data_IF_760016198217
#
_entry.id   IF_760016198217
#
_cell.length_a   1.000
_cell.length_b   1.000
_cell.length_c   1.000
_cell.angle_alpha   90.00
_cell.angle_beta   90.00
_cell.angle_gamma   90.00
#
_symmetry.space_group_name_H-M   'P 1'
#
loop_
_entity.id
_entity.type
_entity.pdbx_description
1 polymer ?
#
# COMPACT_ATOMS: atom_id res chain seq x y z
N UNK A 1 -46.62 -3.77 8.85
CA UNK A 1 -45.31 -3.62 10.34
C UNK A 1 -46.10 -5.19 10.74
N UNK A 2 -45.22 -5.79 10.75
CA UNK A 2 -44.90 -7.13 11.30
C UNK A 2 -44.88 -7.16 12.88
N UNK A 3 -45.84 -7.31 13.75
CA UNK A 3 -46.01 -7.69 15.07
C UNK A 3 -44.56 -7.55 15.84
N UNK A 4 -43.67 -8.63 15.37
CA UNK A 4 -41.97 -8.67 15.81
C UNK A 4 -41.21 -7.81 15.46
N UNK A 5 -41.04 -6.43 15.46
CA UNK A 5 -40.04 -5.36 15.70
C UNK A 5 -39.05 -5.49 14.39
N UNK A 6 -39.12 -6.60 13.46
CA UNK A 6 -37.89 -6.62 12.80
C UNK A 6 -37.88 -5.48 11.88
N UNK A 7 -37.20 -4.55 11.97
CA UNK A 7 -36.48 -3.46 10.92
C UNK A 7 -36.37 -3.71 10.20
N UNK A 8 -37.42 -3.67 8.79
CA UNK A 8 -37.17 -3.53 7.17
C UNK A 8 -35.33 -3.35 6.87
N UNK A 9 -34.49 -4.24 6.89
CA UNK A 9 -33.52 -3.53 6.52
C UNK A 9 -32.95 -3.53 5.28
N UNK A 10 -32.73 -2.65 4.24
CA UNK A 10 -32.23 -2.18 2.79
C UNK A 10 -30.84 -2.16 2.80
N UNK A 11 -30.35 -3.22 1.90
CA UNK A 11 -28.87 -2.83 1.72
C UNK A 11 -28.59 -1.93 0.48
N UNK A 12 -27.60 -1.16 0.31
CA UNK A 12 -27.23 -0.61 -1.07
C UNK A 12 -25.75 -0.85 -1.25
N UNK A 13 -25.51 -0.04 -2.66
CA UNK A 13 -24.38 -0.38 -3.16
C UNK A 13 -24.21 0.00 -4.65
N UNK A 14 -23.55 0.16 -5.32
CA UNK A 14 -23.14 0.62 -7.09
C UNK A 14 -23.51 -0.54 -7.79
N UNK A 15 -24.28 -0.48 -9.17
CA UNK A 15 -24.53 -1.49 -10.08
C UNK A 15 -22.92 -2.58 -10.22
N UNK A 16 -21.60 -1.62 -10.08
CA UNK A 16 -20.65 -2.12 -9.96
C UNK A 16 -20.29 -3.31 -9.20
N UNK A 17 -20.89 -2.79 -7.86
CA UNK A 17 -20.98 -3.39 -6.20
C UNK A 17 -19.07 -3.14 -5.77
N UNK A 18 -19.41 -2.01 -5.91
CA UNK A 18 -17.72 -1.54 -4.73
C UNK A 18 -17.27 -1.60 -4.14
N UNK A 19 -18.63 -1.35 -3.08
CA UNK A 19 -18.95 -1.65 -1.60
C UNK A 19 -18.74 -3.06 -1.13
N UNK A 20 -19.27 -4.56 -1.40
CA UNK A 20 -19.17 -5.56 -1.59
C UNK A 20 -17.79 -6.36 -2.41
N UNK A 21 -17.17 -5.68 -3.19
CA UNK A 21 -15.70 -5.81 -3.56
C UNK A 21 -14.73 -5.28 -2.79
N UNK A 22 -14.91 -4.54 -1.73
CA UNK A 22 -13.86 -3.82 -0.81
C UNK A 22 -14.31 -4.57 0.48
N UNK A 23 -15.39 -5.51 0.58
CA UNK A 23 -16.04 -6.28 1.96
C UNK A 23 -16.66 -5.07 2.66
N UNK A 24 -16.93 -3.79 2.29
CA UNK A 24 -18.03 -2.79 2.43
C UNK A 24 -19.46 -3.45 2.63
N UNK A 25 -19.97 -2.91 3.73
CA UNK A 25 -21.56 -3.11 3.64
C UNK A 25 -22.20 -1.35 4.10
N UNK A 26 -23.01 -1.06 3.51
CA UNK A 26 -24.07 -0.41 3.75
C UNK A 26 -25.62 -0.24 3.35
N UNK A 27 -26.14 -0.40 4.50
CA UNK A 27 -27.54 -0.28 4.72
C UNK A 27 -28.31 0.82 5.40
N UNK A 28 -29.69 0.64 5.42
CA UNK A 28 -30.63 1.27 5.90
C UNK A 28 -31.63 0.68 6.48
N UNK A 29 -32.10 0.99 7.95
CA UNK A 29 -32.75 0.16 9.04
C UNK A 29 -33.77 1.55 9.03
N UNK A 30 -35.50 1.11 9.00
CA UNK A 30 -35.94 1.82 9.97
C UNK A 30 -36.71 1.56 11.30
N UNK A 31 -36.37 2.07 12.38
CA UNK A 31 -36.56 2.15 13.79
C UNK A 31 -37.58 3.15 14.18
N UNK A 32 -38.62 2.87 14.84
CA UNK A 32 -40.00 4.00 15.33
C UNK A 32 -40.07 4.80 14.11
N UNK A 33 -39.74 4.71 13.15
CA UNK A 33 -40.17 5.93 11.83
C UNK A 33 -38.95 6.62 11.46
N UNK A 34 -37.74 6.33 11.81
CA UNK A 34 -36.32 6.81 12.01
C UNK A 34 -35.68 6.06 10.77
N UNK A 35 -34.75 6.74 9.75
CA UNK A 35 -33.89 5.78 9.03
C UNK A 35 -32.79 6.29 9.66
N UNK A 36 -31.90 4.85 9.92
CA UNK A 36 -30.68 4.96 10.20
C UNK A 36 -30.03 4.35 9.55
N UNK A 37 -28.75 5.37 9.30
CA UNK A 37 -28.11 4.84 7.99
C UNK A 37 -26.65 4.00 8.54
N UNK A 38 -26.13 2.95 8.15
CA UNK A 38 -25.29 1.96 8.65
C UNK A 38 -24.03 1.84 7.76
N UNK A 39 -23.36 1.91 7.79
CA UNK A 39 -21.89 1.65 7.11
C UNK A 39 -20.83 0.55 7.96
N UNK A 40 -20.16 -0.91 7.62
CA UNK A 40 -19.92 -1.53 8.46
C UNK A 40 -18.58 -1.27 7.22
N UNK A 41 -17.03 -1.50 7.73
CA UNK A 41 -16.23 -1.24 6.95
C UNK A 41 -15.44 -2.93 7.55
N UNK A 42 -14.72 -3.01 6.81
CA UNK A 42 -14.20 -4.40 7.28
C UNK A 42 -12.76 -3.77 7.56
N UNK A 43 -12.08 -4.38 9.29
CA UNK A 43 -10.95 -3.98 9.35
C UNK A 43 -9.84 -5.59 9.44
N UNK A 44 -8.77 -5.31 9.75
CA UNK A 44 -7.46 -6.58 9.75
C UNK A 44 -7.71 -7.23 11.63
N UNK A 45 -8.12 -6.27 12.38
CA UNK A 45 -8.49 -6.57 13.48
C UNK A 45 -9.49 -7.40 14.10
N UNK A 46 -10.48 -7.99 13.63
CA UNK A 46 -11.44 -8.84 13.68
C UNK A 46 -12.90 -7.74 13.83
N UNK A 47 -12.79 -6.83 14.53
CA UNK A 47 -14.05 -5.51 14.24
C UNK A 47 -14.16 -4.47 13.23
N UNK A 48 -15.27 -4.49 12.74
CA UNK A 48 -15.36 -4.02 11.62
C UNK A 48 -15.46 -2.35 11.93
N UNK A 49 -15.48 -1.01 11.37
CA UNK A 49 -15.44 0.05 11.66
C UNK A 49 -17.10 0.35 11.17
N UNK A 50 -17.88 1.05 12.40
CA UNK A 50 -19.04 0.61 12.45
C UNK A 50 -19.40 2.33 12.38
N UNK A 51 -20.11 2.80 11.00
CA UNK A 51 -20.51 4.25 11.10
C UNK A 51 -22.42 4.60 10.82
N UNK A 52 -23.06 4.37 12.30
CA UNK A 52 -24.45 5.24 12.13
C UNK A 52 -24.55 6.34 12.34
N UNK A 53 -25.36 6.85 11.78
CA UNK A 53 -25.89 7.87 11.41
C UNK A 53 -27.76 8.19 11.00
N UNK A 54 -28.39 8.85 12.12
CA UNK A 54 -29.79 9.09 11.17
C UNK A 54 -30.13 9.99 9.98
N UNK A 55 -30.82 9.54 8.73
CA UNK A 55 -30.79 9.85 7.65
C UNK A 55 -32.47 9.74 6.85
N UNK A 56 -32.27 10.55 5.78
CA UNK A 56 -33.55 10.45 5.04
C UNK A 56 -33.51 9.25 4.42
N UNK A 57 -34.56 8.82 3.11
CA UNK A 57 -34.57 7.41 2.42
C UNK A 57 -33.47 7.28 1.17
N UNK A 58 -33.10 8.51 0.53
CA UNK A 58 -32.18 8.46 -0.24
C UNK A 58 -30.70 8.37 -0.53
N UNK A 59 -30.28 9.41 0.29
CA UNK A 59 -28.77 9.93 0.36
C UNK A 59 -28.53 9.50 1.95
N UNK A 60 -27.54 8.83 1.95
CA UNK A 60 -26.63 8.94 3.17
C UNK A 60 -26.22 9.82 3.95
N UNK A 61 -26.36 9.85 5.22
CA UNK A 61 -26.02 11.12 6.04
C UNK A 61 -24.74 11.39 5.87
N UNK A 62 -24.43 12.92 6.25
CA UNK A 62 -22.50 13.70 6.14
C UNK A 62 -21.49 13.11 6.55
N UNK A 63 -21.94 11.92 8.23
CA UNK A 63 -20.60 11.33 8.56
C UNK A 63 -20.34 10.02 7.71
N UNK A 64 -21.78 9.28 7.12
CA UNK A 64 -21.77 8.56 6.34
C UNK A 64 -21.13 8.74 4.97
N UNK A 65 -21.41 9.92 4.28
CA UNK A 65 -21.24 10.05 2.94
C UNK A 65 -19.48 10.57 3.00
N UNK A 66 -18.61 10.99 4.37
CA UNK A 66 -17.81 11.34 3.86
C UNK A 66 -16.59 10.34 4.44
N UNK A 67 -17.09 9.04 4.49
CA UNK A 67 -15.84 8.18 4.21
C UNK A 67 -16.18 7.50 2.52
N UNK A 68 -17.42 7.42 2.02
CA UNK A 68 -17.84 6.80 0.66
C UNK A 68 -17.05 7.78 -0.61
N UNK A 69 -16.43 8.81 -0.67
CA UNK A 69 -16.27 8.89 -1.87
C UNK A 69 -15.67 8.69 -3.03
N UNK A 70 -14.60 7.36 -2.27
CA UNK A 70 -13.97 6.43 -3.41
C UNK A 70 -14.70 5.39 -4.07
N UNK A 71 -16.07 5.21 -3.43
CA UNK A 71 -17.27 4.23 -3.83
C UNK A 71 -17.86 4.46 -5.13
N UNK A 72 -18.39 5.80 -4.05
CA UNK A 72 -19.47 6.34 -5.09
C UNK A 72 -19.52 7.16 -6.04
N UNK A 73 -18.46 8.34 -6.04
CA UNK A 73 -17.72 8.75 -6.84
C UNK A 73 -18.59 10.39 -7.79
N UNK A 74 -19.16 10.54 -6.75
CA UNK A 74 -20.39 11.09 -7.05
C UNK A 74 -21.79 11.07 -7.37
N UNK A 75 -22.17 9.41 -7.64
CA UNK A 75 -23.03 9.11 -7.81
C UNK A 75 -23.63 8.39 -6.75
N UNK A 76 -25.57 8.02 -6.82
CA UNK A 76 -26.13 8.08 -5.74
C UNK A 76 -26.03 6.67 -5.17
N UNK A 77 -25.94 5.57 -4.31
CA UNK A 77 -26.19 4.33 -4.28
C UNK A 77 -27.71 3.83 -4.27
N UNK A 78 -27.68 3.03 -4.88
CA UNK A 78 -28.92 2.17 -5.13
C UNK A 78 -29.34 0.97 -4.05
N UNK A 79 -30.76 0.41 -3.81
CA UNK A 79 -31.41 -0.19 -3.22
C UNK A 79 -30.74 -1.59 -3.94
N UNK A 80 -29.84 -2.77 -3.32
CA UNK A 80 -29.37 -3.94 -3.97
C UNK A 80 -30.21 -4.85 -2.88
N UNK A 81 -30.23 -6.76 -3.66
CA UNK A 81 -30.16 -7.69 -2.87
C UNK A 81 -29.20 -8.46 -2.78
N UNK A 82 -28.41 -8.68 -1.61
CA UNK A 82 -26.97 -8.97 -1.35
C UNK A 82 -27.23 -10.80 -1.86
N UNK A 83 -28.08 -11.64 -1.67
CA UNK A 83 -28.44 -13.05 -2.61
C UNK A 83 -28.22 -13.13 -3.69
N UNK A 84 -28.62 -11.92 -4.70
CA UNK A 84 -28.61 -11.72 -6.31
C UNK A 84 -26.48 -11.65 -6.56
N UNK A 85 -26.33 -13.49 -6.66
CA UNK A 85 -24.54 -13.51 -6.82
C UNK A 85 -25.07 -13.22 -8.55
N UNK A 86 -24.54 -11.69 -9.06
CA UNK A 86 -24.37 -11.69 -10.36
C UNK A 86 -22.86 -10.65 -10.23
N UNK A 87 -22.14 -12.30 -11.09
CA UNK A 87 -20.63 -11.64 -11.17
C UNK A 87 -19.33 -11.23 -10.38
N UNK A 88 -18.97 -12.83 -9.80
CA UNK A 88 -17.72 -12.57 -9.91
C UNK A 88 -17.65 -12.88 -11.43
N UNK A 89 -16.45 -12.23 -11.72
CA UNK A 89 -15.58 -12.43 -12.64
C UNK A 89 -14.74 -13.79 -12.93
N UNK A 90 -15.40 -14.76 -14.36
CA UNK A 90 -15.35 -16.17 -14.34
C UNK A 90 -13.30 -15.98 -14.87
N UNK A 91 -12.39 -16.51 -13.49
CA UNK A 91 -11.39 -16.66 -13.47
C UNK A 91 -10.80 -17.35 -15.01
N UNK A 92 -10.06 -16.57 -15.53
CA UNK A 92 -9.46 -17.50 -16.48
C UNK A 92 -8.22 -17.99 -16.12
N UNK A 93 -7.83 -19.14 -16.25
CA UNK A 93 -6.17 -19.51 -15.60
C UNK A 93 -4.99 -19.34 -16.76
N UNK A 94 -5.45 -18.39 -17.89
CA UNK A 94 -4.45 -17.52 -18.46
C UNK A 94 -3.33 -17.05 -18.10
N UNK A 95 -2.65 -16.08 -18.52
CA UNK A 95 -1.75 -15.25 -17.88
C UNK A 95 -2.81 -13.63 -18.21
N UNK A 96 -3.77 -13.73 -18.90
CA UNK A 96 -4.57 -12.35 -19.10
C UNK A 96 -5.27 -12.26 -17.58
N UNK A 97 -6.11 -13.62 -17.00
CA UNK A 97 -6.95 -13.63 -16.40
C UNK A 97 -6.22 -13.56 -14.59
N UNK A 98 -4.87 -13.99 -14.59
CA UNK A 98 -4.30 -13.62 -13.34
C UNK A 98 -3.76 -12.32 -13.67
N UNK A 99 -3.80 -12.18 -14.49
CA UNK A 99 -3.26 -10.62 -14.27
C UNK A 99 -4.01 -9.48 -13.50
N UNK A 100 -5.48 -9.68 -14.63
CA UNK A 100 -6.63 -9.18 -14.07
C UNK A 100 -7.27 -9.70 -12.56
N UNK A 101 -7.22 -10.42 -12.30
CA UNK A 101 -7.47 -10.95 -10.78
C UNK A 101 -6.24 -10.27 -9.78
N UNK A 102 -5.07 -10.28 -10.25
CA UNK A 102 -4.26 -9.32 -9.67
C UNK A 102 -4.15 -7.83 -9.64
N UNK A 103 -4.80 -7.39 -10.46
CA UNK A 103 -4.80 -5.85 -10.38
C UNK A 103 -6.49 -5.79 -9.72
N UNK A 104 -7.62 -6.58 -10.20
CA UNK A 104 -9.00 -6.42 -9.35
C UNK A 104 -8.82 -6.77 -7.55
N UNK A 105 -7.62 -7.85 -7.11
CA UNK A 105 -7.21 -7.79 -5.76
C UNK A 105 -6.70 -6.67 -5.33
N UNK A 106 -5.54 -5.82 -6.06
CA UNK A 106 -5.18 -4.47 -5.80
C UNK A 106 -5.96 -3.36 -5.57
N UNK A 107 -6.91 -3.04 -6.50
CA UNK A 107 -8.41 -2.06 -6.58
C UNK A 107 -9.13 -2.30 -5.28
N UNK A 108 -9.36 -3.82 -4.91
CA UNK A 108 -10.26 -3.91 -3.82
C UNK A 108 -9.86 -3.63 -2.40
N UNK A 109 -8.32 -3.65 -2.38
CA UNK A 109 -7.69 -3.06 -1.38
C UNK A 109 -7.09 -1.90 -0.93
N UNK A 110 -7.38 -1.01 -2.54
CA UNK A 110 -7.50 0.38 -2.47
C UNK A 110 -8.81 0.95 -1.57
N UNK A 111 -9.92 0.60 -2.12
CA UNK A 111 -11.14 0.82 -1.53
C UNK A 111 -11.37 0.25 -0.28
N UNK A 112 -10.46 -0.75 0.43
CA UNK A 112 -10.95 -1.00 1.77
C UNK A 112 -10.33 -0.46 2.41
N UNK A 113 -9.10 0.23 1.95
CA UNK A 113 -8.14 1.29 3.44
C UNK A 113 -8.57 3.10 2.59
N UNK A 114 -8.85 2.87 1.72
CA UNK A 114 -9.25 4.51 1.73
C UNK A 114 -10.13 5.16 2.71
N UNK A 115 -11.38 4.68 3.35
CA UNK A 115 -12.14 5.40 4.33
C UNK A 115 -11.01 5.20 5.61
N UNK A 116 -10.47 4.43 5.95
CA UNK A 116 -9.47 4.42 7.50
C UNK A 116 -8.29 5.91 7.13
N UNK A 117 -8.00 5.71 6.04
CA UNK A 117 -7.22 7.13 5.59
C UNK A 117 -7.73 8.17 5.58
N UNK A 118 -9.10 8.29 4.99
CA UNK A 118 -9.81 10.10 4.96
C UNK A 118 -10.35 9.78 6.53
N UNK A 119 -10.22 9.00 7.45
CA UNK A 119 -10.66 8.82 9.12
C UNK A 119 -9.53 9.14 10.03
N UNK A 120 -8.08 8.98 9.53
CA UNK A 120 -7.08 9.09 10.26
C UNK A 120 -7.18 7.96 11.46
N UNK A 121 -7.72 7.04 11.21
CA UNK A 121 -8.03 5.99 12.11
C UNK A 121 -6.76 5.33 12.51
N UNK A 122 -5.77 4.72 11.60
CA UNK A 122 -4.83 3.74 12.26
C UNK A 122 -4.09 4.07 10.99
N UNK A 123 -2.44 4.58 10.91
CA UNK A 123 -1.34 4.51 10.27
C UNK A 123 -1.09 3.36 9.43
N UNK A 124 -1.65 2.38 10.06
CA UNK A 124 -1.77 1.07 8.89
C UNK A 124 -2.28 0.99 7.78
N UNK A 125 -3.65 2.22 7.91
CA UNK A 125 -4.54 2.51 6.18
C UNK A 125 -3.30 2.72 5.36
N UNK A 126 -2.97 3.98 5.73
CA UNK A 126 -2.25 4.57 4.55
C UNK A 126 -0.55 3.49 4.44
N UNK A 127 -0.47 2.73 4.98
CA UNK A 127 0.70 2.17 4.44
C UNK A 127 -0.30 0.50 3.61
N UNK A 128 -1.28 0.09 3.61
CA UNK A 128 -2.00 -0.55 3.09
C UNK A 128 -2.71 -0.14 1.79
N UNK A 129 -3.09 0.68 1.81
CA UNK A 129 -3.40 1.80 0.43
C UNK A 129 -2.14 1.96 -0.13
N UNK A 130 -1.20 2.34 0.62
CA UNK A 130 0.07 2.70 -0.19
C UNK A 130 0.66 1.22 -1.01
N UNK A 131 0.61 0.26 0.06
CA UNK A 131 1.08 -0.72 -0.67
C UNK A 131 0.32 -1.27 -1.82
N UNK A 132 -1.08 -1.47 -2.03
CA UNK A 132 -1.63 -1.82 -2.93
C UNK A 132 -1.38 -0.87 -4.02
N UNK A 133 -1.65 0.60 -4.19
CA UNK A 133 -0.96 1.46 -5.55
C UNK A 133 0.41 0.96 -5.93
N UNK A 134 1.67 1.13 -5.10
CA UNK A 134 2.85 0.43 -5.63
C UNK A 134 2.46 -0.62 -6.00
N UNK A 135 2.18 -1.87 -5.43
CA UNK A 135 1.82 -3.26 -6.38
C UNK A 135 0.96 -3.10 -7.62
N UNK A 136 0.17 -2.12 -7.63
CA UNK A 136 -0.51 -2.05 -8.84
C UNK A 136 0.70 -1.95 -10.15
N UNK A 137 1.18 -0.31 -9.65
CA UNK A 137 2.12 -0.22 -10.36
C UNK A 137 3.24 -0.72 -11.11
N UNK A 138 3.70 -2.07 -9.95
CA UNK A 138 4.33 -2.72 -10.39
C UNK A 138 4.14 -4.07 -11.44
N UNK A 139 2.74 -4.31 -11.04
CA UNK A 139 2.12 -5.27 -11.81
C UNK A 139 2.15 -4.66 -13.50
N UNK A 140 1.08 -3.29 -13.69
CA UNK A 140 1.58 -2.82 -15.02
C UNK A 140 3.13 -2.70 -15.28
N UNK A 141 4.05 -2.58 -14.59
CA UNK A 141 5.27 -2.42 -14.70
C UNK A 141 6.39 -3.75 -15.78
N UNK A 142 5.66 -4.79 -14.99
CA UNK A 142 5.65 -5.93 -15.11
C UNK A 142 5.18 -6.63 -16.41
N UNK A 143 3.96 -6.60 -16.18
CA UNK A 143 2.74 -6.61 -17.57
C UNK A 143 3.43 -6.02 -18.91
N UNK A 144 4.18 -4.76 -18.93
CA UNK A 144 4.22 -3.59 -19.87
C UNK A 144 3.95 -4.37 -21.09
N UNK A 145 5.40 -5.63 -21.08
CA UNK A 145 5.58 -6.30 -22.62
C UNK A 145 4.35 -6.94 -23.48
N UNK A 146 3.16 -7.19 -22.33
CA UNK A 146 1.89 -7.76 -23.14
C UNK A 146 0.60 -6.71 -23.03
N UNK A 147 1.03 -5.76 -22.53
CA UNK A 147 0.32 -4.69 -22.07
C UNK A 147 0.19 -3.45 -23.08
N UNK A 148 -1.29 -3.02 -23.80
CA UNK A 148 -1.10 -1.97 -24.74
C UNK A 148 -0.58 -0.25 -24.24
N UNK A 149 0.51 0.03 -24.30
CA UNK A 149 1.48 1.24 -23.99
C UNK A 149 0.36 2.42 -23.61
N UNK A 150 -0.59 2.81 -24.73
CA UNK A 150 -1.25 3.85 -24.19
C UNK A 150 -2.42 4.16 -23.11
N UNK A 151 -2.97 2.86 -22.89
CA UNK A 151 -3.34 2.45 -21.65
C UNK A 151 -2.64 2.83 -20.51
N UNK A 152 -1.70 1.53 -20.61
CA UNK A 152 -0.82 1.54 -19.32
C UNK A 152 -0.08 2.12 -18.43
N UNK A 153 0.31 2.66 -19.65
CA UNK A 153 1.64 4.09 -19.16
C UNK A 153 0.99 5.37 -18.57
N UNK A 154 0.20 5.74 -19.26
CA UNK A 154 -0.96 7.04 -18.01
C UNK A 154 -1.57 6.60 -17.15
N UNK A 155 -2.23 5.45 -16.74
CA UNK A 155 -2.47 4.59 -15.46
C UNK A 155 -1.34 4.14 -14.41
N UNK A 156 -0.09 4.08 -15.04
CA UNK A 156 0.91 3.94 -14.05
C UNK A 156 1.40 5.54 -13.80
N UNK A 157 1.10 6.42 -14.38
CA UNK A 157 1.21 7.72 -14.45
C UNK A 157 0.84 8.46 -13.05
N UNK A 158 -0.45 7.73 -13.13
CA UNK A 158 -1.55 8.57 -12.02
C UNK A 158 -1.12 7.37 -10.47
N UNK A 159 -0.81 6.46 -11.09
CA UNK A 159 -0.51 5.53 -9.74
C UNK A 159 1.04 6.17 -9.07
N UNK A 160 1.37 6.58 -9.88
CA UNK A 160 3.10 7.04 -9.21
C UNK A 160 2.72 8.35 -8.51
N UNK A 161 1.61 9.40 -9.19
CA UNK A 161 1.25 10.57 -8.46
C UNK A 161 0.28 10.27 -7.09
N UNK A 162 -0.69 9.30 -6.70
CA UNK A 162 -1.16 8.75 -5.90
C UNK A 162 -0.50 8.59 -4.59
N UNK A 163 1.17 7.59 -5.16
CA UNK A 163 1.61 6.94 -4.04
C UNK A 163 3.15 8.01 -3.87
N UNK A 164 3.26 9.09 -4.38
CA UNK A 164 3.32 10.51 -3.74
C UNK A 164 2.83 11.13 -3.19
N UNK A 165 1.67 11.28 -3.45
CA UNK A 165 0.71 12.10 -2.17
C UNK A 165 1.36 11.48 -1.38
N UNK A 166 0.38 9.89 -0.93
CA UNK A 166 0.00 9.46 0.40
C UNK A 166 1.75 8.87 0.96
N UNK A 167 2.85 9.00 0.15
CA UNK A 167 4.21 8.51 0.35
C UNK A 167 4.63 9.51 1.74
N UNK A 168 4.64 10.67 1.51
CA UNK A 168 5.27 11.96 2.52
C UNK A 168 4.35 11.47 4.07
N UNK A 169 2.99 11.26 3.75
CA UNK A 169 2.46 10.62 5.15
C UNK A 169 3.10 9.90 5.94
N UNK A 170 2.77 8.40 5.11
CA UNK A 170 3.76 7.51 5.48
C UNK A 170 5.01 7.14 5.96
N UNK A 171 5.82 7.92 5.37
CA UNK A 171 7.26 7.72 5.88
C UNK A 171 7.67 8.68 6.93
N UNK A 172 6.47 9.49 7.52
CA UNK A 172 6.42 10.33 8.34
C UNK A 172 5.93 9.44 9.62
N UNK A 173 5.13 8.40 9.58
CA UNK A 173 4.45 7.81 10.20
C UNK A 173 5.21 6.56 10.30
N UNK A 174 6.65 5.86 9.75
CA UNK A 174 6.78 5.06 10.21
C UNK A 174 8.73 5.63 11.21
N UNK A 175 8.75 6.76 10.55
CA UNK A 175 9.66 7.32 11.27
C UNK A 175 9.31 7.88 12.98
N UNK A 176 7.85 8.26 13.08
CA UNK A 176 7.79 8.36 14.57
C UNK A 176 8.01 7.27 15.11
N UNK A 177 7.24 5.96 14.77
CA UNK A 177 7.11 5.20 14.95
C UNK A 177 8.10 4.30 15.39
N UNK A 178 9.31 4.60 14.35
CA UNK A 178 10.61 3.68 14.80
C UNK A 178 11.26 5.09 15.76
N UNK A 179 11.13 6.18 16.15
CA UNK A 179 12.01 6.49 17.00
C UNK A 179 11.09 6.88 18.06
N UNK A 180 9.97 6.80 18.36
CA UNK A 180 9.57 6.54 19.97
C UNK A 180 9.62 5.08 20.62
N UNK A 181 10.24 3.87 19.97
CA UNK A 181 10.48 2.49 19.90
C UNK A 181 12.40 2.63 20.67
N UNK A 182 13.27 3.91 19.39
CA UNK A 182 14.61 4.27 19.92
C UNK A 182 14.31 4.95 21.41
N UNK A 183 13.42 5.89 21.34
CA UNK A 183 13.48 7.14 22.64
C UNK A 183 13.10 6.05 23.93
N UNK A 184 11.96 5.02 24.06
CA UNK A 184 12.28 4.09 25.04
C UNK A 184 12.93 3.57 25.55
N UNK A 185 14.40 3.54 24.36
CA UNK A 185 15.74 2.39 25.17
C UNK A 185 16.59 3.79 25.72
N UNK A 186 16.53 5.25 25.55
CA UNK A 186 17.00 5.93 26.21
C UNK A 186 16.98 6.07 28.09
N UNK A 187 18.07 6.61 28.29
CA UNK A 187 17.64 6.79 29.92
C UNK A 187 16.93 7.97 30.15
N UNK A 188 16.62 8.57 31.34
CA UNK A 188 15.97 9.62 31.70
C UNK A 188 17.60 10.90 31.89
N UNK A 189 17.88 12.11 31.79
CA UNK A 189 16.51 12.49 31.04
C UNK A 189 16.01 12.90 29.62
N UNK A 190 17.44 12.05 29.16
CA UNK A 190 17.38 12.32 27.56
C UNK A 190 15.96 11.39 26.91
N UNK A 191 15.30 10.44 27.11
CA UNK A 191 14.28 10.41 26.86
C UNK A 191 13.03 11.42 26.77
N UNK A 192 12.98 12.00 28.08
CA UNK A 192 11.90 13.60 27.97
C UNK A 192 12.53 14.81 26.69
N UNK A 193 13.33 14.45 26.81
CA UNK A 193 14.37 15.92 25.83
C UNK A 193 13.59 15.16 24.12
N UNK A 194 14.16 14.17 24.30
CA UNK A 194 13.80 13.33 23.02
C UNK A 194 12.19 13.53 22.10
N UNK A 195 11.39 13.79 23.58
CA UNK A 195 10.00 13.81 23.18
C UNK A 195 9.09 15.02 21.88
N UNK A 196 10.55 16.00 21.83
CA UNK A 196 9.84 17.42 21.13
C UNK A 196 10.59 16.64 19.71
N UNK A 197 11.85 16.05 19.62
CA UNK A 197 11.66 15.94 17.91
C UNK A 197 10.52 14.80 17.42
N UNK A 198 9.56 14.30 18.09
CA UNK A 198 8.09 13.17 18.05
C UNK A 198 7.42 14.44 17.76
N UNK A 199 7.10 15.94 18.54
CA UNK A 199 6.37 16.63 18.27
C UNK A 199 6.44 17.41 17.19
N UNK A 200 7.63 17.63 16.50
CA UNK A 200 7.97 18.27 15.37
C UNK A 200 7.43 17.54 14.17
N UNK A 201 7.90 16.19 14.16
CA UNK A 201 7.61 15.35 13.13
C UNK A 201 5.87 14.99 13.42
N UNK A 202 4.91 15.19 14.31
CA UNK A 202 3.93 15.26 14.48
C UNK A 202 2.87 16.64 13.49
N UNK A 203 3.59 17.71 13.84
CA UNK A 203 2.94 19.21 12.68
C UNK A 203 3.35 18.83 11.77
N UNK A 204 4.80 18.25 10.91
CA UNK A 204 4.88 17.45 9.82
C UNK A 204 3.75 16.59 9.09
N UNK A 205 3.27 15.94 9.94
CA UNK A 205 2.43 14.60 9.60
C UNK A 205 0.90 15.00 9.38
N UNK A 206 0.45 15.92 10.24
CA UNK A 206 -1.18 17.01 9.81
C UNK A 206 -0.69 17.34 8.59
N UNK A 207 0.53 18.19 8.37
CA UNK A 207 0.20 18.68 6.87
C UNK A 207 0.26 17.64 5.54
N UNK A 208 1.13 16.42 6.04
CA UNK A 208 1.42 15.49 4.71
C UNK A 208 0.08 14.80 4.91
N UNK A 209 -0.94 14.16 6.35
CA UNK A 209 -2.29 14.12 5.96
C UNK A 209 -3.21 15.23 5.03
N UNK A 210 -2.66 16.57 5.49
CA UNK A 210 -4.02 17.38 4.06
C UNK A 210 -3.57 17.06 3.07
N UNK A 211 -2.65 16.77 2.83
CA UNK A 211 -1.99 16.80 1.16
C UNK A 211 -2.56 15.84 0.49
N UNK A 212 -2.70 14.58 0.93
CA UNK A 212 -3.23 12.96 0.95
C UNK A 212 -4.43 13.00 1.25
N UNK A 213 -5.32 13.71 2.19
CA UNK A 213 -6.71 14.24 1.54
C UNK A 213 -6.84 14.69 0.19
N UNK A 214 -6.56 15.87 0.08
CA UNK A 214 -6.80 16.40 -1.04
C UNK A 214 -6.26 15.90 -2.29
N UNK A 215 -5.70 14.83 -2.46
CA UNK A 215 -5.19 13.89 -3.49
C UNK A 215 -6.59 12.87 -3.81
N UNK A 216 -7.23 12.13 -2.04
CA UNK A 216 -8.08 11.22 -2.20
C UNK A 216 -9.74 12.10 -2.17
N UNK A 217 -9.60 13.43 -2.29
CA UNK A 217 -10.68 13.89 -2.50
C UNK A 217 -10.82 14.51 -4.44
N UNK A 218 -9.66 14.45 -4.79
CA UNK A 218 -10.02 15.18 -6.44
C UNK A 218 -10.56 14.34 -7.45
N UNK A 219 -10.99 14.95 -8.45
CA UNK A 219 -11.43 14.37 -9.31
C UNK A 219 -10.81 13.36 -10.35
N UNK A 220 -9.13 13.76 -10.37
CA UNK A 220 -8.14 13.14 -10.49
C UNK A 220 -7.75 11.20 -10.05
N UNK A 221 -8.01 11.42 -8.25
CA UNK A 221 -7.77 9.98 -7.92
C UNK A 221 -9.39 9.53 -8.53
N UNK A 222 -10.61 9.96 -8.44
CA UNK A 222 -11.63 9.20 -9.58
C UNK A 222 -11.77 8.67 -10.41
N UNK A 223 -10.82 9.34 -11.69
CA UNK A 223 -10.52 8.94 -13.06
C UNK A 223 -9.40 8.03 -12.95
N UNK A 224 -8.54 7.62 -11.65
CA UNK A 224 -7.74 6.60 -11.47
C UNK A 224 -8.55 5.11 -10.52
N UNK A 225 -9.22 5.49 -10.15
CA UNK A 225 -10.09 4.67 -9.54
C UNK A 225 -10.64 3.80 -11.16
N UNK A 226 -11.61 4.87 -11.53
CA UNK A 226 -11.96 4.32 -12.87
C UNK A 226 -11.05 3.22 -13.81
N UNK A 227 -10.07 3.90 -13.80
CA UNK A 227 -8.68 3.29 -14.75
C UNK A 227 -8.45 1.82 -14.49
N UNK A 228 -8.59 1.71 -12.74
CA UNK A 228 -8.21 0.55 -12.24
C UNK A 228 -9.41 -0.43 -12.25
N UNK A 229 -10.75 0.29 -12.00
CA UNK A 229 -11.87 -1.02 -12.13
C UNK A 229 -11.90 -1.01 -13.77
N UNK A 230 -11.62 -0.42 -14.51
CA UNK A 230 -11.49 -0.89 -15.63
C UNK A 230 -10.64 -1.88 -16.20
N UNK A 231 -9.68 -1.61 -15.74
CA UNK A 231 -8.14 -2.62 -15.76
C UNK A 231 -8.55 -3.90 -14.93
N UNK A 232 -9.19 -4.31 -14.04
CA UNK A 232 -9.99 -5.08 -13.33
C UNK A 232 -11.00 -5.71 -13.97
N UNK A 233 -11.61 -5.29 -14.50
CA UNK A 233 -12.39 -5.72 -15.84
C UNK A 233 -12.00 -6.67 -17.04
N UNK A 234 -10.88 -6.14 -17.42
CA UNK A 234 -10.41 -6.54 -18.51
C UNK A 234 -8.95 -5.94 -19.32
N UNK A 235 -7.91 -6.08 -18.78
CA UNK A 235 -6.49 -5.37 -19.36
C UNK A 235 -6.32 -5.24 -20.38
N UNK A 236 -6.04 -4.08 -21.42
CA UNK A 236 -6.29 -4.05 -22.53
C UNK A 236 -4.95 -4.65 -23.00
N UNK A 237 -4.41 -5.89 -24.12
CA UNK A 237 -2.99 -6.56 -24.16
C UNK A 237 -3.10 -5.89 -25.53
N UNK A 238 -1.34 -6.10 -25.90
CA UNK A 238 -1.17 -6.43 -27.16
C UNK A 238 -1.45 -7.63 -27.72
N UNK A 239 -1.49 -7.42 -29.16
CA UNK A 239 -0.99 -9.03 -29.25
C UNK A 239 -0.08 -9.68 -29.61
N UNK A 240 0.45 -10.65 -28.68
CA UNK A 240 1.79 -11.51 -28.76
C UNK A 240 1.65 -12.33 -27.66
N UNK A 241 2.78 -13.45 -27.55
CA UNK A 241 2.98 -14.34 -26.71
C UNK A 241 4.01 -13.78 -26.04
N UNK A 242 3.94 -14.04 -24.63
CA UNK A 242 5.31 -13.47 -23.59
C UNK A 242 5.37 -14.08 -22.37
N UNK A 243 6.40 -15.03 -22.96
CA UNK A 243 6.43 -15.57 -21.23
C UNK A 243 6.85 -15.00 -20.68
N UNK A 244 6.08 -14.76 -19.20
CA UNK A 244 6.37 -14.34 -17.93
C UNK A 244 7.49 -14.60 -16.86
N UNK A 245 7.51 -16.15 -17.37
CA UNK A 245 9.12 -17.15 -16.85
C UNK A 245 10.28 -16.17 -17.47
N UNK A 246 10.60 -15.61 -19.12
CA UNK A 246 11.42 -14.84 -19.34
C UNK A 246 11.70 -13.57 -19.16
N UNK A 247 10.24 -13.24 -19.16
CA UNK A 247 10.53 -11.52 -17.91
C UNK A 247 10.82 -11.44 -16.93
N UNK A 248 10.72 -12.75 -16.33
CA UNK A 248 11.48 -12.77 -14.62
C UNK A 248 12.93 -13.15 -14.62
N UNK A 249 13.29 -14.16 -15.20
CA UNK A 249 14.85 -14.48 -15.24
C UNK A 249 15.29 -13.01 -16.37
N UNK A 250 14.67 -12.37 -17.05
CA UNK A 250 15.50 -11.20 -17.79
C UNK A 250 15.66 -9.96 -16.29
N UNK A 251 14.63 -10.00 -15.48
CA UNK A 251 14.67 -8.90 -14.14
C UNK A 251 15.73 -9.55 -13.52
N UNK A 252 15.87 -10.64 -12.75
CA UNK A 252 16.81 -11.12 -12.45
C UNK A 252 18.60 -11.11 -12.70
N UNK A 253 18.44 -11.02 -14.07
CA UNK A 253 19.59 -11.40 -14.58
C UNK A 253 20.35 -9.49 -14.67
N UNK A 254 19.29 -8.67 -14.80
CA UNK A 254 19.65 -7.39 -14.28
C UNK A 254 20.48 -6.94 -13.03
N UNK A 255 19.44 -7.47 -11.58
CA UNK A 255 19.93 -7.12 -10.55
C UNK A 255 21.00 -8.18 -10.04
N UNK A 256 21.50 -9.36 -10.68
CA UNK A 256 22.40 -10.40 -10.12
C UNK A 256 23.96 -9.55 -11.33
N UNK A 257 23.57 -8.62 -12.40
CA UNK A 257 24.83 -7.76 -13.02
C UNK A 257 25.50 -6.89 -12.21
N UNK A 258 24.25 -6.31 -11.22
CA UNK A 258 24.72 -4.99 -9.90
C UNK A 258 25.19 -5.85 -8.96
N UNK A 259 24.55 -6.93 -8.65
CA UNK A 259 24.86 -7.18 -6.84
C UNK A 259 25.72 -8.42 -6.89
N UNK A 260 26.48 -9.00 -8.37
CA UNK A 260 27.72 -9.44 -7.94
C UNK A 260 28.51 -8.87 -7.91
N UNK A 261 28.55 -7.15 -8.19
CA UNK A 261 29.43 -6.45 -8.09
C UNK A 261 29.83 -5.37 -6.76
N UNK A 262 28.42 -5.83 -5.85
CA UNK A 262 28.72 -5.22 -4.36
C UNK A 262 29.50 -5.75 -3.66
N UNK A 263 30.63 -4.69 -3.12
CA UNK A 263 31.69 -5.14 -2.00
C UNK A 263 30.99 -4.18 -1.03
N UNK A 264 31.87 -4.59 0.42
CA UNK A 264 31.96 -4.12 1.34
C UNK A 264 31.75 -2.47 0.74
N UNK A 265 32.28 -1.79 0.17
CA UNK A 265 32.79 -0.19 0.11
C UNK A 265 31.68 -0.08 -1.25
N UNK A 266 30.70 -0.81 -1.47
CA UNK A 266 29.52 -0.54 -1.93
C UNK A 266 28.86 0.89 -1.83
N UNK A 267 28.68 1.83 -2.49
CA UNK A 267 27.66 3.00 -2.45
C UNK A 267 26.94 2.53 -2.07
N UNK A 268 25.94 3.73 -1.15
CA UNK A 268 24.53 3.77 -0.53
C UNK A 268 23.65 3.85 -2.06
N UNK A 269 23.94 4.78 -2.92
CA UNK A 269 23.28 4.79 -3.94
C UNK A 269 23.19 3.10 -4.91
N UNK A 270 24.23 2.75 -5.18
CA UNK A 270 24.18 1.21 -5.77
C UNK A 270 23.38 0.20 -4.52
N UNK A 271 23.40 0.52 -3.57
CA UNK A 271 22.41 -0.59 -2.93
C UNK A 271 21.14 0.04 -2.86
N UNK A 272 20.87 1.23 -3.29
CA UNK A 272 19.77 1.85 -3.35
C UNK A 272 19.06 1.49 -5.01
N UNK A 273 20.08 1.21 -5.32
CA UNK A 273 19.87 0.57 -6.74
C UNK A 273 19.47 -0.67 -7.04
N UNK A 274 20.05 -1.53 -6.03
CA UNK A 274 20.14 -3.22 -6.19
C UNK A 274 18.64 -3.45 -5.44
N UNK A 275 18.37 -2.43 -4.14
CA UNK A 275 16.94 -2.52 -3.83
C UNK A 275 15.70 -2.45 -4.96
N UNK A 276 16.14 -1.03 -5.79
CA UNK A 276 14.97 -1.12 -6.88
C UNK A 276 14.71 -2.31 -7.66
N UNK A 277 15.70 -2.51 -8.54
CA UNK A 277 15.94 -3.81 -9.15
C UNK A 277 15.76 -4.92 -8.75
N UNK A 278 15.68 -5.55 -7.04
CA UNK A 278 15.19 -6.71 -5.94
C UNK A 278 13.77 -6.80 -6.05
N UNK A 279 13.58 -5.36 -6.01
CA UNK A 279 11.46 -5.49 -6.39
C UNK A 279 11.37 -5.82 -7.58
N UNK A 280 11.75 -5.08 -8.80
CA UNK A 280 11.39 -5.20 -9.73
C UNK A 280 11.90 -6.72 -10.23
N UNK A 281 12.47 -7.78 -9.96
CA UNK A 281 12.30 -9.40 -10.28
C UNK A 281 11.45 -9.57 -9.51
N UNK A 282 11.55 -9.40 -7.90
CA UNK A 282 10.48 -10.12 -7.28
C UNK A 282 9.19 -10.27 -8.02
N UNK A 283 8.87 -8.64 -7.60
CA UNK A 283 7.45 -8.43 -8.51
C UNK A 283 7.31 -9.15 -9.88
N UNK A 284 7.97 -9.65 -10.78
CA UNK A 284 7.62 -10.10 -11.83
C UNK A 284 7.61 -11.64 -11.70
N UNK A 285 8.41 -12.46 -10.82
CA UNK A 285 8.21 -13.28 -10.52
C UNK A 285 7.41 -13.83 -9.84
N UNK A 286 6.17 -13.25 -8.80
CA UNK A 286 5.19 -13.23 -8.67
C UNK A 286 4.42 -12.87 -9.51
N UNK A 287 4.46 -12.78 -10.54
CA UNK A 287 3.26 -13.23 -11.95
C UNK A 287 3.50 -14.00 -12.69
N UNK A 288 5.35 -14.68 -12.19
CA UNK A 288 5.28 -15.79 -13.21
C UNK A 288 5.26 -17.02 -12.46
N UNK A 289 4.84 -17.02 -11.21
CA UNK A 289 4.85 -18.21 -10.11
C UNK A 289 3.93 -19.31 -10.90
N UNK A 290 2.67 -19.13 -11.58
CA UNK A 290 2.22 -19.95 -11.86
C UNK A 290 2.65 -21.23 -12.84
N UNK A 291 3.67 -20.11 -13.66
CA UNK A 291 4.13 -20.86 -14.60
C UNK A 291 5.36 -21.67 -14.52
N UNK A 292 6.14 -21.14 -13.52
CA UNK A 292 7.51 -21.79 -12.72
C UNK A 292 7.28 -22.48 -11.45
N UNK A 293 5.79 -22.33 -10.55
CA UNK A 293 6.01 -23.04 -9.46
C UNK A 293 6.31 -23.07 -8.22
N UNK A 294 6.54 -24.07 -7.58
CA UNK A 294 7.23 -23.92 -6.16
C UNK A 294 8.90 -23.17 -6.31
N UNK A 295 9.74 -23.43 -7.39
CA UNK A 295 11.05 -22.75 -7.40
C UNK A 295 10.33 -20.91 -7.29
N UNK A 296 9.43 -20.49 -7.59
CA UNK A 296 9.16 -18.92 -8.26
C UNK A 296 8.83 -18.46 -6.33
N UNK A 297 8.27 -19.61 -5.69
CA UNK A 297 7.88 -19.23 -3.86
C UNK A 297 8.96 -19.07 -3.48
N UNK A 298 10.09 -19.82 -3.51
CA UNK A 298 10.90 -19.58 -2.60
C UNK A 298 11.99 -18.59 -3.49
N UNK A 299 12.34 -18.35 -4.25
CA UNK A 299 13.07 -17.15 -5.26
C UNK A 299 11.85 -15.69 -4.09
N UNK A 300 10.64 -15.43 -4.25
CA UNK A 300 9.78 -14.72 -4.27
C UNK A 300 10.10 -14.54 -2.24
N UNK A 301 10.72 -15.37 -1.69
CA UNK A 301 11.03 -15.62 -0.12
C UNK A 301 12.13 -14.74 0.11
N UNK A 302 13.04 -15.34 -1.19
CA UNK A 302 14.37 -14.88 -0.69
C UNK A 302 14.73 -13.89 -0.76
N UNK A 303 14.21 -13.35 -2.23
CA UNK A 303 13.53 -11.97 -2.36
C UNK A 303 13.67 -10.74 -1.76
N UNK A 304 12.44 -11.37 -0.80
CA UNK A 304 11.84 -10.39 0.25
C UNK A 304 12.91 -9.92 1.58
N UNK A 305 13.70 -11.31 2.20
CA UNK A 305 14.66 -10.94 2.86
C UNK A 305 15.93 -10.37 2.24
N UNK A 306 16.00 -10.18 0.80
CA UNK A 306 16.97 -9.35 0.33
C UNK A 306 16.77 -8.30 0.46
N UNK A 307 15.74 -7.85 0.26
CA UNK A 307 15.07 -6.58 0.17
C UNK A 307 14.70 -5.95 1.68
N UNK A 308 14.49 -6.88 2.76
CA UNK A 308 14.37 -6.09 3.93
C UNK A 308 15.40 -5.69 4.70
N UNK A 309 16.43 -6.46 4.12
CA UNK A 309 18.05 -6.01 4.46
C UNK A 309 18.24 -4.68 3.72
N UNK A 310 17.77 -4.36 2.64
CA UNK A 310 18.64 -3.22 1.88
C UNK A 310 17.71 -1.87 2.56
N UNK A 311 15.97 -2.67 2.75
CA UNK A 311 14.99 -2.11 3.69
C UNK A 311 15.44 -1.04 4.69
N UNK A 312 16.25 -1.84 5.92
CA UNK A 312 16.76 -1.46 6.48
C UNK A 312 17.88 -0.29 6.64
N UNK A 313 18.92 -0.77 5.45
CA UNK A 313 19.78 0.10 5.45
C UNK A 313 19.16 1.33 4.63
N UNK A 314 18.26 1.60 3.90
CA UNK A 314 18.06 2.88 3.14
C UNK A 314 17.04 3.64 4.52
N UNK A 315 16.14 2.92 5.48
CA UNK A 315 15.58 3.28 6.17
C UNK A 315 16.38 4.20 7.23
N UNK A 316 17.91 3.50 7.71
CA UNK A 316 18.67 3.69 8.28
C UNK A 316 18.93 5.19 8.24
N UNK A 317 19.44 5.40 6.64
CA UNK A 317 19.73 6.41 6.29
C UNK A 317 18.88 7.75 6.04
N UNK A 318 17.65 7.43 5.68
CA UNK A 318 16.29 8.47 5.87
C UNK A 318 16.55 8.67 7.57
N UNK A 319 16.34 7.83 8.49
CA UNK A 319 16.21 8.28 10.09
C UNK A 319 17.33 9.39 10.20
N UNK A 320 18.48 8.92 9.98
CA UNK A 320 19.52 10.05 10.27
C UNK A 320 19.65 11.15 9.71
N UNK A 321 19.43 11.24 8.35
CA UNK A 321 19.19 12.43 7.60
C UNK A 321 17.57 13.17 8.33
N UNK A 322 16.81 12.69 8.77
CA UNK A 322 16.28 13.08 8.88
C UNK A 322 16.13 14.27 10.44
N UNK A 323 16.52 13.11 11.33
CA UNK A 323 17.32 13.82 12.79
C UNK A 323 18.07 14.85 12.86
N UNK A 324 19.06 14.56 11.82
CA UNK A 324 19.82 16.15 11.68
C UNK A 324 19.29 17.39 11.09
N UNK A 325 17.95 16.77 9.93
CA UNK A 325 17.31 18.03 9.51
C UNK A 325 16.65 18.84 10.43
N UNK A 326 15.69 17.84 12.26
CA UNK A 326 15.44 18.33 12.71
C UNK A 326 16.21 19.69 13.81
N UNK A 327 17.39 19.13 14.26
CA UNK A 327 18.43 19.87 14.64
C UNK A 327 18.30 21.06 14.37
N UNK A 328 18.44 21.21 12.97
CA UNK A 328 18.34 23.06 12.53
C UNK A 328 17.17 23.55 13.01
N UNK A 329 15.85 22.82 13.36
CA UNK A 329 14.68 23.94 14.23
C UNK A 329 15.19 24.03 15.73
N UNK A 330 16.38 24.39 15.81
CA UNK A 330 17.20 24.94 17.67
C UNK A 330 16.16 24.04 18.60
N UNK A 331 15.95 22.59 18.67
CA UNK A 331 14.79 21.96 19.78
C UNK A 331 15.85 22.05 20.90
N UNK A 332 16.48 22.46 21.28
CA UNK A 332 17.59 22.95 22.82
C UNK A 332 18.96 21.66 22.53
N UNK A 333 19.42 21.88 23.88
CA UNK A 333 20.72 20.88 23.87
C UNK A 333 20.34 19.75 23.89
N UNK A 334 19.28 19.59 25.29
CA UNK A 334 19.08 18.19 25.81
C UNK A 334 18.63 17.57 24.35
N UNK A 335 17.63 17.91 23.08
CA UNK A 335 17.03 17.34 22.51
C UNK A 335 18.53 16.98 21.28
N UNK A 336 19.38 17.29 20.98
CA UNK A 336 20.53 17.67 20.32
C UNK A 336 21.23 16.69 20.66
N UNK A 337 21.66 16.52 21.94
CA UNK A 337 21.95 15.65 22.71
C UNK A 337 21.62 14.20 22.34
N UNK A 338 20.20 13.97 22.74
CA UNK A 338 19.50 12.93 22.69
C UNK A 338 19.67 12.23 21.25
N UNK A 339 19.14 13.63 20.07
CA UNK A 339 19.13 13.27 18.53
C UNK A 339 20.49 12.77 18.25
N UNK A 340 21.50 13.23 18.77
CA UNK A 340 23.02 12.73 18.37
C UNK A 340 22.99 10.93 19.01
N UNK A 341 22.80 10.69 19.88
CA UNK A 341 22.62 9.08 20.64
C UNK A 341 21.95 8.12 19.23
N UNK A 342 20.52 8.53 18.88
CA UNK A 342 19.74 8.69 18.23
C UNK A 342 20.37 8.22 16.77
N UNK A 343 21.52 8.98 15.92
CA UNK A 343 22.32 9.32 14.72
C UNK A 343 23.36 7.73 15.21
N UNK A 344 24.16 7.84 16.10
CA UNK A 344 24.83 6.54 16.26
C UNK A 344 24.43 5.55 16.35
N UNK A 345 23.13 5.20 16.79
CA UNK A 345 22.08 4.04 16.38
C UNK A 345 21.82 3.92 15.29
N UNK A 346 21.36 4.77 14.38
CA UNK A 346 21.15 4.18 12.81
C UNK A 346 22.09 3.92 11.85
N UNK A 347 23.31 4.88 12.72
CA UNK A 347 24.56 4.35 12.14
C UNK A 347 25.29 2.90 12.51
N UNK A 348 24.89 2.44 13.17
CA UNK A 348 25.07 0.90 13.59
C UNK A 348 24.31 0.39 13.41
N UNK A 349 22.67 0.20 12.92
CA UNK A 349 21.70 -0.39 12.18
C UNK A 349 22.27 -0.47 10.82
N UNK A 350 22.27 0.79 10.19
CA UNK A 350 22.99 0.83 8.78
C UNK A 350 24.18 -0.21 8.73
N UNK A 351 25.34 -0.38 9.69
CA UNK A 351 26.17 -1.06 9.54
C UNK A 351 26.46 -2.31 9.60
N UNK A 352 25.06 -2.97 10.20
CA UNK A 352 24.23 -4.34 10.24
C UNK A 352 23.58 -4.79 9.71
N UNK A 353 22.57 -3.69 9.14
CA UNK A 353 22.61 -4.49 7.71
C UNK A 353 22.87 -4.28 6.47
N UNK A 354 24.34 -3.78 6.39
CA UNK A 354 25.55 -4.03 5.05
C UNK A 354 26.10 -5.55 5.29
N UNK A 355 26.26 -5.63 7.00
CA UNK A 355 26.89 -7.14 7.06
C UNK A 355 25.90 -8.17 6.87
N UNK A 356 24.96 -7.99 6.87
CA UNK A 356 24.00 -9.00 6.57
C UNK A 356 23.41 -9.33 5.03
N UNK A 357 23.89 -8.08 4.10
CA UNK A 357 23.98 -8.24 2.83
C UNK A 357 24.77 -9.73 2.22
N UNK A 358 25.52 -9.47 2.37
CA UNK A 358 26.60 -10.82 1.21
C UNK A 358 25.71 -11.94 1.63
N UNK A 359 24.97 -12.56 2.71
CA UNK A 359 24.01 -13.72 3.05
C UNK A 359 23.24 -13.63 2.42
N UNK A 360 22.28 -12.32 2.48
CA UNK A 360 21.08 -12.71 1.60
C UNK A 360 21.01 -12.42 -0.08
N UNK A 361 22.10 -12.03 -0.34
CA UNK A 361 22.36 -12.09 -1.59
C UNK A 361 22.77 -13.24 -1.84
N UNK A 362 23.46 -13.98 -1.19
CA UNK A 362 23.90 -15.84 -1.68
C UNK A 362 22.21 -16.87 -1.15
N UNK A 363 22.03 -16.51 -0.73
CA UNK A 363 20.41 -16.91 -0.78
C UNK A 363 19.51 -17.11 -1.89
N UNK A 364 19.45 -15.44 -2.16
CA UNK A 364 18.95 -15.29 -3.11
C UNK A 364 18.80 -15.95 -4.57
N UNK A 365 20.47 -15.67 -4.79
CA UNK A 365 21.23 -16.29 -5.77
C UNK A 365 20.72 -17.98 -5.89
N UNK A 366 21.09 -18.64 -5.20
CA UNK A 366 20.54 -20.04 -5.24
C UNK A 366 19.15 -20.04 -5.39
N UNK A 367 18.04 -19.43 -4.38
CA UNK A 367 16.75 -19.77 -4.88
C UNK A 367 16.53 -19.34 -6.87
N UNK A 368 17.55 -18.71 -7.01
CA UNK A 368 17.12 -18.01 -8.43
C UNK A 368 17.90 -19.13 -9.90
N UNK A 369 18.91 -19.87 -9.46
CA UNK A 369 19.39 -21.18 -9.81
C UNK A 369 18.51 -21.89 -9.98
N UNK A 370 17.62 -22.51 -8.55
CA UNK A 370 15.95 -23.34 -9.18
C UNK A 370 15.45 -22.73 -9.98
N UNK A 371 14.95 -21.48 -9.44
CA UNK A 371 13.71 -20.76 -10.50
C UNK A 371 14.00 -20.42 -12.31
N UNK A 372 15.48 -20.45 -12.47
CA UNK A 372 15.39 -20.12 -14.06
C UNK A 372 16.75 -21.10 -14.60
N UNK A 373 16.89 -22.62 -13.72
CA UNK A 373 17.24 -23.50 -14.51
C UNK A 373 16.83 -23.92 -16.04
#
# INVERSE_FOLDING_TARGET
VSENGVAEVAHYDLPERRLELAGATLSRRLEHGKGIWRLELPRDDDEPLVVEQLGGPVTPPADVARVLPAFLRGANPERFDPASTNGRFESSDDSIGRLRSMLERQYAQILRHDPGVRLDLDPEDVHRLRVAVRRSRAILHAARPVLDPSWSEPLRGELHWLGSALGRRRDIDVLIGHLQREIEQLEQPERTAAGVLVELLGAERETAQAIALDALTSDRYFWLLDGLESAARGPRVQRGEVSLRKLAAKQFKRLRKLADRLGPDATDQELHRARILGKRARYTTELAEPEVGKPARRFVEHARAFQDVLGTHQDAIVAEARLRGLLADSPGSGAAFAAGRLVERERKRRAEARAQLPEAWRELKRAAEDAWA
#
